data_IF_143701797400
#
_entry.id   IF_143701797400
#
_cell.length_a   1.000
_cell.length_b   1.000
_cell.length_c   1.000
_cell.angle_alpha   90.00
_cell.angle_beta   90.00
_cell.angle_gamma   90.00
#
_symmetry.space_group_name_H-M   'P 1'
#
loop_
_entity.id
_entity.type
_entity.pdbx_description
1 polymer ?
#
# COMPACT_ATOMS: atom_id res chain seq x y z
N UNK A 1 -20.18 -4.23 -0.27
CA UNK A 1 -19.89 -3.31 -1.49
C UNK A 1 -20.57 -2.23 -0.77
N UNK A 2 -19.96 -1.23 -1.21
CA UNK A 2 -20.40 0.42 -0.78
C UNK A 2 -20.82 1.15 -1.67
N UNK A 3 -21.79 1.74 -1.68
CA UNK A 3 -21.76 2.57 -2.92
C UNK A 3 -20.98 3.73 -3.11
N UNK A 4 -20.31 4.34 -1.73
CA UNK A 4 -19.60 5.28 -2.14
C UNK A 4 -17.94 5.33 -2.56
N UNK A 5 -17.78 3.51 -2.26
CA UNK A 5 -16.39 3.55 -2.60
C UNK A 5 -16.29 3.55 -4.49
N UNK A 6 -15.11 3.81 -4.57
CA UNK A 6 -14.77 3.83 -6.05
C UNK A 6 -14.81 2.58 -6.43
N UNK A 7 -15.74 1.39 -7.62
CA UNK A 7 -15.79 0.29 -7.87
C UNK A 7 -16.41 -0.40 -7.26
N UNK A 8 -16.85 0.14 -5.89
CA UNK A 8 -17.93 -0.44 -4.81
C UNK A 8 -17.56 -1.31 -4.09
N UNK A 9 -16.33 -2.17 -4.23
CA UNK A 9 -15.87 -3.09 -3.59
C UNK A 9 -15.36 -2.40 -2.54
N UNK A 10 -14.84 -3.16 -1.40
CA UNK A 10 -14.37 -2.30 0.24
C UNK A 10 -12.74 -3.36 -0.21
N UNK A 11 -12.44 -4.25 -0.28
CA UNK A 11 -11.27 -5.10 -0.76
C UNK A 11 -10.63 -5.63 -1.93
N UNK A 12 -9.43 -4.87 -2.11
CA UNK A 12 -8.93 -5.22 -3.52
C UNK A 12 -8.20 -5.85 -3.23
N UNK A 13 -7.55 -7.00 -4.32
CA UNK A 13 -5.53 -7.69 -4.22
C UNK A 13 -4.64 -6.16 -4.57
N UNK A 14 -4.40 -5.83 -3.54
CA UNK A 14 -3.46 -4.82 -3.67
C UNK A 14 -1.57 -5.13 -3.87
N UNK A 15 -0.99 -4.97 -5.29
CA UNK A 15 0.58 -4.92 -4.63
C UNK A 15 1.11 -4.14 -3.55
N UNK A 16 2.20 -4.64 -3.21
CA UNK A 16 2.97 -4.19 -1.91
C UNK A 16 4.03 -3.72 -2.59
N UNK A 17 4.66 -3.96 -4.10
CA UNK A 17 5.07 -3.22 -4.65
C UNK A 17 4.40 -3.10 -6.05
N UNK A 18 4.25 -1.92 -6.80
CA UNK A 18 3.10 -1.58 -7.49
C UNK A 18 3.87 -2.19 -8.98
N UNK A 19 3.29 -2.57 -10.13
CA UNK A 19 3.41 -3.13 -11.21
C UNK A 19 4.53 -2.14 -11.85
N UNK A 20 4.59 -1.06 -11.94
CA UNK A 20 5.69 -0.17 -12.35
C UNK A 20 6.87 0.23 -12.01
N UNK A 21 7.28 -0.70 -10.88
CA UNK A 21 8.26 -1.16 -10.12
C UNK A 21 9.26 -2.71 -10.15
N UNK A 22 7.47 -2.97 -10.05
CA UNK A 22 8.10 -4.96 -10.12
C UNK A 22 8.17 -5.35 -11.21
N UNK A 23 7.22 -5.04 -12.58
CA UNK A 23 6.90 -5.82 -13.07
C UNK A 23 6.00 -6.81 -13.03
N UNK A 24 5.71 -7.22 -11.84
CA UNK A 24 4.48 -8.18 -11.44
C UNK A 24 3.33 -8.04 -11.30
N UNK A 25 2.48 -8.86 -12.11
CA UNK A 25 0.51 -8.38 -12.33
C UNK A 25 0.56 -9.46 -11.66
N UNK A 26 0.67 -11.25 -11.06
CA UNK A 26 0.25 -12.07 -10.12
C UNK A 26 0.78 -12.77 -9.07
N UNK A 27 1.97 -11.98 -8.39
CA UNK A 27 2.63 -13.02 -7.61
C UNK A 27 1.74 -12.88 -6.08
N UNK A 28 1.42 -13.92 -5.88
CA UNK A 28 1.16 -14.21 -4.52
C UNK A 28 1.65 -13.43 -3.42
N UNK A 29 3.12 -13.48 -3.38
CA UNK A 29 4.19 -12.41 -2.49
C UNK A 29 3.75 -11.25 -2.44
N UNK A 30 3.51 -10.86 -3.87
CA UNK A 30 3.17 -9.36 -4.11
C UNK A 30 1.90 -8.65 -3.78
N UNK A 31 0.83 -9.61 -3.33
CA UNK A 31 -0.50 -9.12 -3.20
C UNK A 31 -0.91 -9.11 -2.00
N UNK A 32 -1.78 -8.33 -1.41
CA UNK A 32 -2.06 -8.55 -0.06
C UNK A 32 -3.68 -7.55 -0.26
N UNK A 33 -4.70 -8.29 0.44
CA UNK A 33 -5.96 -7.99 0.82
C UNK A 33 -6.29 -6.24 1.15
N UNK A 34 -6.28 -5.32 0.45
CA UNK A 34 -6.61 -4.17 1.43
C UNK A 34 -7.52 -3.40 0.81
N UNK A 35 -8.10 -2.28 1.59
CA UNK A 35 -8.98 -1.16 0.93
C UNK A 35 -8.62 -0.82 -0.10
N UNK A 36 -9.65 -0.10 -0.78
CA UNK A 36 -9.39 0.51 -1.87
C UNK A 36 -8.38 2.22 -1.55
N UNK A 37 -9.29 2.39 -0.63
CA UNK A 37 -8.43 3.72 0.12
C UNK A 37 -7.44 3.97 0.60
N UNK A 38 -6.65 2.59 1.45
CA UNK A 38 -5.19 2.19 1.31
C UNK A 38 -4.54 2.16 0.17
N UNK A 39 -5.00 1.46 -0.40
CA UNK A 39 -3.87 1.30 -1.99
C UNK A 39 -3.85 2.73 -3.12
N UNK A 40 -5.14 3.62 -3.18
CA UNK A 40 -5.17 4.55 -3.79
C UNK A 40 -4.76 6.30 -3.21
N UNK A 41 -5.38 6.09 -1.98
CA UNK A 41 -4.65 7.68 -1.30
C UNK A 41 -3.71 7.45 -0.33
N UNK A 42 -3.27 5.96 0.39
CA UNK A 42 -2.51 6.09 0.92
C UNK A 42 -1.21 5.15 0.25
N UNK A 43 -1.09 4.28 -0.67
CA UNK A 43 0.23 3.89 -0.76
C UNK A 43 1.08 4.70 -2.49
N UNK A 44 -0.05 4.61 -2.83
CA UNK A 44 -0.07 5.07 -4.32
C UNK A 44 0.51 6.64 -4.45
N UNK A 45 0.55 7.23 -3.22
CA UNK A 45 1.39 8.83 -4.32
C UNK A 45 3.03 8.29 -3.50
N UNK A 46 3.51 7.79 -2.65
CA UNK A 46 4.61 6.96 -2.38
C UNK A 46 5.43 6.14 -3.31
N UNK A 47 4.63 5.76 -3.90
CA UNK A 47 4.91 4.52 -4.80
C UNK A 47 5.32 5.39 -6.33
N UNK A 48 4.66 6.40 -6.36
CA UNK A 48 4.78 7.43 -7.92
C UNK A 48 6.04 8.24 -7.36
N UNK A 49 6.29 9.09 -6.50
CA UNK A 49 7.58 9.14 -5.65
C UNK A 49 8.64 8.56 -6.05
N UNK A 50 8.83 7.13 -5.59
CA UNK A 50 9.76 6.48 -5.67
C UNK A 50 9.91 5.67 -7.52
N UNK A 51 8.83 5.85 -8.10
CA UNK A 51 8.63 5.87 -9.47
C UNK A 51 9.48 7.15 -10.71
N UNK A 52 8.94 7.58 -10.01
CA UNK A 52 9.46 9.37 -10.83
C UNK A 52 10.88 9.65 -10.47
N UNK A 53 11.31 9.40 -9.28
CA UNK A 53 12.84 9.69 -8.83
C UNK A 53 13.68 8.56 -9.95
N UNK A 54 13.41 6.99 -10.11
CA UNK A 54 13.86 6.12 -10.68
C UNK A 54 13.88 6.52 -12.36
N UNK A 55 12.64 6.60 -12.86
CA UNK A 55 12.29 7.20 -14.22
C UNK A 55 13.43 8.65 -14.64
N UNK A 56 13.67 9.72 -13.92
CA UNK A 56 13.54 10.82 -14.02
C UNK A 56 15.47 10.72 -14.28
N UNK A 57 15.45 9.77 -13.04
CA UNK A 57 17.38 10.19 -12.52
C UNK A 57 18.16 8.88 -13.52
N UNK A 58 16.89 7.96 -13.51
CA UNK A 58 18.03 6.13 -13.55
C UNK A 58 18.67 5.96 -12.56
N UNK A 59 18.49 6.60 -11.32
CA UNK A 59 19.43 6.25 -10.49
C UNK A 59 18.71 4.89 -9.34
N UNK A 60 18.93 4.35 -7.98
CA UNK A 60 18.53 2.96 -7.04
C UNK A 60 17.87 3.91 -6.24
N UNK A 61 16.45 3.02 -5.88
CA UNK A 61 16.02 3.04 -4.37
C UNK A 61 16.08 2.12 -3.80
N UNK A 62 16.58 2.36 -2.55
CA UNK A 62 16.43 0.83 -1.78
C UNK A 62 14.67 1.05 -1.15
N UNK A 63 13.95 -0.11 -1.16
CA UNK A 63 12.06 -0.03 -1.29
C UNK A 63 12.12 -1.05 -0.50
N UNK A 64 11.07 -1.00 0.44
CA UNK A 64 10.70 -2.05 0.93
C UNK A 64 8.81 -1.81 1.47
N UNK A 65 8.57 -2.75 1.41
CA UNK A 65 7.24 -2.63 2.09
C UNK A 65 6.69 -3.52 2.72
N UNK A 66 6.48 -3.13 3.45
CA UNK A 66 5.89 -4.88 5.04
C UNK A 66 4.65 -4.69 5.57
N UNK A 67 3.61 -5.69 4.97
CA UNK A 67 2.67 -5.73 5.55
C UNK A 67 2.49 -6.01 7.46
N UNK A 68 1.69 -5.31 7.79
CA UNK A 68 1.74 -5.23 9.54
C UNK A 68 0.17 -5.97 9.68
N UNK A 69 0.63 -6.92 10.56
CA UNK A 69 -0.86 -8.15 10.85
C UNK A 69 -0.60 -7.47 12.57
N UNK A 70 -1.45 -7.92 13.15
CA UNK A 70 -1.99 -8.11 14.28
C UNK A 70 -2.19 -9.63 14.96
N UNK A 71 -0.56 -10.05 15.90
CA UNK A 71 -1.30 -11.29 16.06
C UNK A 71 -1.99 -12.18 14.45
N UNK A 72 -2.87 -13.32 15.13
CA UNK A 72 -3.77 -14.24 13.62
C UNK A 72 -4.62 -13.47 12.58
N UNK A 73 -4.94 -12.08 12.45
CA UNK A 73 -5.37 -11.56 12.09
C UNK A 73 -5.37 -11.94 10.49
N UNK A 74 -6.71 -12.05 10.26
CA UNK A 74 -6.77 -12.13 8.66
C UNK A 74 -6.20 -10.56 7.50
N UNK A 75 -6.66 -9.88 8.09
CA UNK A 75 -6.26 -8.38 7.53
C UNK A 75 -4.99 -7.84 8.15
N UNK A 76 -4.55 -7.49 7.39
CA UNK A 76 -3.41 -6.44 7.50
C UNK A 76 -3.63 -4.87 7.99
N UNK A 77 -3.26 -4.66 9.51
CA UNK A 77 -3.62 -3.22 10.02
C UNK A 77 -3.16 -2.05 8.75
N UNK A 78 -2.07 -2.45 8.20
CA UNK A 78 -1.70 -1.54 7.27
C UNK A 78 -0.19 -1.80 6.44
N UNK A 79 0.44 -1.19 5.63
CA UNK A 79 1.94 -1.47 5.14
C UNK A 79 2.83 -0.76 6.21
N UNK A 80 3.97 -0.99 5.71
CA UNK A 80 5.10 -0.07 6.38
C UNK A 80 6.28 0.25 5.19
N UNK A 81 6.01 1.62 4.73
CA UNK A 81 6.51 1.62 3.22
C UNK A 81 7.90 2.19 3.93
N UNK A 82 9.38 1.68 3.48
CA UNK A 82 10.53 2.61 3.39
C UNK A 82 11.44 2.49 2.35
N UNK A 83 11.59 3.62 1.96
CA UNK A 83 12.69 3.99 1.06
C UNK A 83 13.99 4.88 0.97
N UNK A 84 14.88 4.72 0.35
CA UNK A 84 16.07 5.94 0.30
C UNK A 84 16.80 5.89 -1.01
N UNK A 85 16.51 6.98 -1.45
CA UNK A 85 18.01 6.76 -2.85
C UNK A 85 19.14 6.53 -2.68
N UNK A 86 19.62 5.62 -3.51
CA UNK A 86 21.62 4.99 -3.16
C UNK A 86 21.92 5.74 -3.32
N UNK A 87 22.24 6.50 -4.21
CA UNK A 87 23.68 7.45 -4.92
C UNK A 87 23.88 8.55 -4.27
N UNK A 88 22.42 9.26 -3.59
CA UNK A 88 22.73 10.38 -2.94
C UNK A 88 22.16 10.17 -1.53
N UNK A 89 22.37 9.11 -1.13
CA UNK A 89 22.27 8.26 0.52
C UNK A 89 20.99 9.20 0.87
N UNK A 90 19.97 9.16 0.40
CA UNK A 90 18.49 9.62 1.04
C UNK A 90 18.41 10.81 1.21
N UNK A 91 19.58 11.62 -0.05
CA UNK A 91 18.96 13.50 0.01
C UNK A 91 17.46 13.65 -0.78
N UNK A 92 17.58 12.64 -1.85
CA UNK A 92 16.46 12.85 -2.55
C UNK A 92 14.88 12.40 -2.21
N UNK A 93 15.53 10.86 -2.04
CA UNK A 93 14.38 9.75 -1.42
C UNK A 93 14.50 9.75 -0.01
N UNK A 94 14.10 9.88 1.11
CA UNK A 94 14.18 9.12 2.21
C UNK A 94 12.88 9.23 2.94
N UNK A 95 12.20 8.08 3.04
CA UNK A 95 10.78 7.72 3.89
C UNK A 95 10.93 6.59 4.81
N UNK A 96 9.89 6.90 5.85
CA UNK A 96 9.56 5.62 6.22
C UNK A 96 8.22 5.59 7.29
N UNK A 97 7.07 5.36 6.42
CA UNK A 97 5.88 6.34 6.62
C UNK A 97 4.90 4.35 6.86
N UNK A 98 3.65 4.73 8.00
CA UNK A 98 3.14 3.87 7.89
C UNK A 98 1.52 3.82 7.42
N UNK A 99 0.90 3.10 6.29
CA UNK A 99 0.04 3.35 5.77
C UNK A 99 -1.08 2.57 6.35
N UNK A 100 -2.20 3.05 6.86
CA UNK A 100 -2.68 2.29 7.69
C UNK A 100 -4.40 1.43 6.48
N UNK A 101 -4.35 0.40 6.52
CA UNK A 101 -5.62 -0.09 5.91
C UNK A 101 -6.87 0.07 6.16
N UNK A 102 -7.47 1.46 6.21
CA UNK A 102 -8.78 1.65 6.37
C UNK A 102 -9.41 2.22 5.25
N UNK A 103 -10.97 2.28 5.18
CA UNK A 103 -11.81 3.11 4.59
C UNK A 103 -12.33 3.93 5.51
N UNK A 104 -12.74 5.06 4.80
CA UNK A 104 -13.64 6.39 5.38
C UNK A 104 -15.07 5.85 5.32
N UNK A 105 -15.26 5.60 6.26
CA UNK A 105 -17.09 5.43 6.74
C UNK A 105 -17.30 3.95 6.70
N UNK A 106 -15.92 3.08 7.07
CA UNK A 106 -16.36 1.83 7.10
C UNK A 106 -15.60 1.21 8.40
N UNK A 107 -16.47 0.59 9.30
CA UNK A 107 -15.59 -0.06 10.19
C UNK A 107 -15.36 -1.47 10.10
N UNK A 108 -13.50 -1.63 9.70
CA UNK A 108 -13.44 -2.94 9.95
C UNK A 108 -13.02 -4.34 10.89
N UNK A 109 -13.29 -5.40 11.23
CA UNK A 109 -13.05 -6.47 11.64
C UNK A 109 -11.77 -7.11 11.24
N UNK A 110 -10.67 -6.60 11.86
CA UNK A 110 -9.48 -7.15 11.18
C UNK A 110 -9.15 -8.68 11.09
N UNK A 111 -9.60 -9.06 12.27
CA UNK A 111 -9.56 -10.68 12.63
C UNK A 111 -10.29 -11.75 11.67
N UNK A 112 -11.50 -11.01 11.11
CA UNK A 112 -12.06 -11.57 10.03
C UNK A 112 -12.23 -11.26 8.56
N UNK A 113 -12.42 -9.94 8.37
CA UNK A 113 -12.09 -9.34 7.27
C UNK A 113 -13.37 -8.62 7.12
N UNK A 114 -14.35 -9.04 8.14
CA UNK A 114 -16.07 -8.38 8.09
C UNK A 114 -15.71 -6.77 8.06
N UNK A 115 -16.88 -6.03 7.94
CA UNK A 115 -17.22 -4.80 7.74
C UNK A 115 -18.40 -4.05 7.85
N UNK A 116 -18.52 -3.18 8.47
CA UNK A 116 -20.08 -2.71 8.52
C UNK A 116 -19.69 -1.13 8.65
N UNK A 117 -21.04 0.11 8.04
CA UNK A 117 -21.15 1.35 8.05
C UNK A 117 -20.39 1.49 9.37
N UNK A 118 -19.46 2.52 9.24
CA UNK A 118 -19.21 3.33 10.57
C UNK A 118 -19.81 4.55 10.41
N UNK A 119 -21.10 5.01 10.91
CA UNK A 119 -21.53 6.52 10.61
C UNK A 119 -21.42 7.30 11.87
#
# INVERSE_FOLDING_TARGET
KYDFIDGKYLYNRCHLIGYQLSGENANEKNLITGTRYMNTEGMLPFENEVADYVKDTGNHVLYRVTPVFEEDNLVADGVLMEAMSVEDRGLDIEFNVFVYNVQPHVKIDYQTGKSSLDE
#
